data_IF_116517492826
#
_entry.id   IF_116517492826
#
_cell.length_a   1.000
_cell.length_b   1.000
_cell.length_c   1.000
_cell.angle_alpha   90.00
_cell.angle_beta   90.00
_cell.angle_gamma   90.00
#
_symmetry.space_group_name_H-M   'P 1'
#
loop_
_entity.id
_entity.type
_entity.pdbx_description
1 polymer ?
#
# COMPACT_ATOMS: atom_id res chain seq x y z
N UNK A 1 10.77 45.01 28.07
CA UNK A 1 11.43 44.13 27.38
C UNK A 1 10.71 44.07 26.30
N UNK A 2 11.39 44.44 25.68
CA UNK A 2 10.87 44.39 23.66
C UNK A 2 10.98 42.89 23.08
N UNK A 3 10.09 42.18 23.18
CA UNK A 3 9.35 41.13 22.46
C UNK A 3 10.48 41.27 21.06
N UNK A 4 10.90 40.49 20.77
CA UNK A 4 11.82 39.84 19.48
C UNK A 4 11.02 39.18 18.99
N UNK A 5 10.16 39.34 17.95
CA UNK A 5 9.54 38.74 16.95
C UNK A 5 10.90 37.59 16.24
N UNK A 6 10.38 36.06 16.30
CA UNK A 6 10.75 35.13 15.80
C UNK A 6 11.00 34.67 14.33
N UNK A 7 10.49 35.63 14.18
CA UNK A 7 10.87 36.11 12.20
C UNK A 7 12.20 36.88 11.95
N UNK A 8 12.88 36.99 13.13
CA UNK A 8 13.86 37.55 12.36
C UNK A 8 15.41 36.56 13.32
N UNK A 9 15.21 35.60 13.73
CA UNK A 9 16.69 34.50 13.50
C UNK A 9 16.37 33.47 12.35
N UNK A 10 15.25 32.83 11.94
CA UNK A 10 15.16 32.47 10.51
C UNK A 10 14.94 32.89 9.21
N UNK A 11 15.86 33.44 8.80
CA UNK A 11 16.34 34.08 7.50
C UNK A 11 16.29 32.93 6.56
N UNK A 12 14.75 32.18 5.94
CA UNK A 12 14.87 30.91 4.92
C UNK A 12 14.82 31.56 3.94
N UNK A 13 16.23 31.57 3.59
CA UNK A 13 16.77 31.46 1.87
C UNK A 13 15.75 30.95 1.21
N UNK A 14 14.44 31.22 1.21
CA UNK A 14 13.82 31.25 -0.38
C UNK A 14 14.22 31.21 -1.24
N UNK A 15 15.02 29.91 -1.85
CA UNK A 15 15.20 29.81 -3.23
C UNK A 15 14.43 29.75 -4.24
N UNK A 16 14.14 31.34 -4.38
CA UNK A 16 13.23 31.93 -5.48
C UNK A 16 13.75 31.30 -6.82
N UNK A 17 14.81 30.71 -7.08
CA UNK A 17 15.41 30.14 -8.17
C UNK A 17 15.00 28.31 -8.31
N UNK A 18 15.01 27.73 -7.00
CA UNK A 18 14.73 26.07 -7.31
C UNK A 18 12.76 26.56 -7.15
N UNK A 19 12.34 26.96 -6.48
CA UNK A 19 10.99 27.64 -6.64
C UNK A 19 10.70 27.63 -8.13
N UNK A 20 10.87 28.69 -8.54
CA UNK A 20 11.07 28.90 -10.18
C UNK A 20 11.54 27.79 -11.29
N UNK A 21 13.03 27.32 -10.82
CA UNK A 21 13.34 25.76 -11.65
C UNK A 21 11.82 24.65 -11.16
N UNK A 22 11.34 24.47 -10.07
CA UNK A 22 9.65 23.79 -9.76
C UNK A 22 8.79 24.07 -11.03
N UNK A 23 8.32 25.69 -10.80
CA UNK A 23 7.77 26.14 -11.79
C UNK A 23 7.77 26.13 -13.21
N UNK A 24 8.84 26.43 -13.87
CA UNK A 24 9.77 26.16 -15.13
C UNK A 24 9.70 24.69 -15.58
N UNK A 25 9.85 23.67 -14.43
CA UNK A 25 9.52 22.40 -14.81
C UNK A 25 8.14 22.25 -15.12
N UNK A 26 7.24 22.58 -14.05
CA UNK A 26 5.81 22.85 -14.32
C UNK A 26 5.20 23.27 -15.67
N UNK A 27 5.94 24.37 -15.81
CA UNK A 27 5.61 25.27 -17.30
C UNK A 27 6.22 24.73 -18.36
N UNK A 28 7.48 24.16 -18.18
CA UNK A 28 8.66 23.44 -19.44
C UNK A 28 8.96 22.53 -18.91
N UNK A 29 7.54 21.19 -19.87
CA UNK A 29 7.59 20.66 -20.50
C UNK A 29 6.70 19.77 -21.58
N UNK A 30 5.30 19.74 -20.99
CA UNK A 30 4.45 19.00 -21.09
C UNK A 30 3.21 19.01 -20.93
N UNK A 31 2.45 20.68 -20.62
CA UNK A 31 1.51 21.05 -19.61
C UNK A 31 0.30 21.81 -20.39
N UNK A 32 0.73 22.24 -21.01
CA UNK A 32 -0.27 22.37 -22.76
C UNK A 32 -0.27 21.42 -23.60
N UNK A 33 -0.59 20.81 -24.20
CA UNK A 33 -0.42 20.28 -25.32
C UNK A 33 -0.90 21.37 -26.69
N UNK A 34 0.52 21.52 -26.60
CA UNK A 34 0.32 22.60 -28.36
C UNK A 34 -0.73 22.30 -29.03
N UNK A 35 -0.97 23.38 -29.44
CA UNK A 35 -1.79 23.67 -30.19
C UNK A 35 -2.58 22.47 -31.48
N UNK A 36 -3.59 21.67 -31.31
CA UNK A 36 -4.20 21.02 -32.57
C UNK A 36 -3.35 21.30 -33.36
N UNK A 37 -2.34 20.51 -34.14
CA UNK A 37 -1.78 20.77 -35.25
C UNK A 37 -2.52 21.23 -36.59
N UNK A 38 -2.77 22.38 -36.47
CA UNK A 38 -3.54 23.25 -37.29
C UNK A 38 -3.09 22.73 -38.90
N UNK A 39 -1.99 22.07 -39.06
CA UNK A 39 -1.40 21.35 -40.26
C UNK A 39 -2.13 19.90 -40.56
N UNK A 40 -3.13 19.17 -39.39
CA UNK A 40 -3.57 18.18 -39.92
C UNK A 40 -5.03 18.13 -41.00
N UNK A 41 -5.22 18.07 -42.33
CA UNK A 41 -6.58 18.91 -42.52
C UNK A 41 -7.39 17.31 -42.45
N UNK A 42 -7.61 16.59 -41.84
CA UNK A 42 -8.24 15.33 -41.65
C UNK A 42 -8.78 15.59 -39.91
N UNK A 43 -8.56 16.48 -39.33
CA UNK A 43 -8.97 16.39 -37.86
C UNK A 43 -8.24 14.99 -37.38
N UNK A 44 -7.68 14.17 -37.07
CA UNK A 44 -7.51 12.46 -37.26
C UNK A 44 -7.37 13.03 -35.59
N UNK A 45 -6.64 13.69 -34.95
CA UNK A 45 -6.12 13.37 -33.24
C UNK A 45 -7.22 14.24 -32.67
N UNK A 46 -7.80 13.28 -31.51
CA UNK A 46 -8.55 14.10 -30.21
C UNK A 46 -7.82 13.94 -29.15
N UNK A 47 -7.61 15.50 -27.88
CA UNK A 47 -7.25 14.85 -27.09
C UNK A 47 -8.67 14.86 -25.72
N UNK A 48 -8.58 13.54 -25.16
CA UNK A 48 -9.63 12.93 -24.24
C UNK A 48 -8.96 13.12 -23.03
N UNK A 49 -10.03 13.87 -22.09
CA UNK A 49 -9.55 14.40 -20.86
C UNK A 49 -10.63 12.62 -20.15
N UNK A 50 -10.07 11.88 -19.43
CA UNK A 50 -10.75 10.97 -18.68
C UNK A 50 -10.42 11.32 -17.15
N UNK A 51 -11.28 11.33 -16.79
CA UNK A 51 -11.66 11.52 -15.12
C UNK A 51 -11.46 13.61 -14.68
N UNK A 52 -11.56 13.50 -14.15
CA UNK A 52 -11.26 13.18 -12.24
C UNK A 52 -12.25 12.42 -12.03
N UNK A 53 -13.55 12.33 -12.34
CA UNK A 53 -14.52 11.44 -12.46
C UNK A 53 -14.96 10.79 -13.16
N UNK A 54 -14.60 9.66 -12.97
CA UNK A 54 -15.05 8.58 -14.16
C UNK A 54 -15.28 7.01 -12.97
N UNK A 55 -15.99 6.00 -13.24
CA UNK A 55 -16.37 5.05 -12.85
C UNK A 55 -15.00 3.66 -12.76
N UNK A 56 -14.55 3.79 -13.82
CA UNK A 56 -13.18 3.13 -13.98
C UNK A 56 -11.84 3.78 -13.61
N UNK A 57 -12.02 4.69 -12.89
CA UNK A 57 -10.62 5.04 -12.47
C UNK A 57 -10.66 5.35 -10.84
N UNK A 58 -11.36 4.80 -10.32
CA UNK A 58 -11.61 4.02 -9.09
C UNK A 58 -10.93 4.55 -8.09
N UNK A 59 -11.64 6.44 -7.91
CA UNK A 59 -11.04 7.29 -6.97
C UNK A 59 -11.18 8.63 -7.98
N UNK A 60 -9.70 9.56 -7.90
CA UNK A 60 -9.42 10.47 -8.30
C UNK A 60 -8.21 10.80 -9.19
N UNK A 61 -8.28 9.90 -10.55
CA UNK A 61 -7.39 10.14 -11.34
C UNK A 61 -7.65 10.75 -12.46
N UNK A 62 -6.82 11.72 -13.01
CA UNK A 62 -7.53 12.43 -14.80
C UNK A 62 -6.16 11.91 -15.64
N UNK A 63 -6.10 11.02 -16.63
CA UNK A 63 -5.67 10.73 -17.71
C UNK A 63 -6.15 11.40 -19.27
N UNK A 64 -4.97 12.06 -19.28
CA UNK A 64 -4.77 12.83 -20.57
C UNK A 64 -4.60 11.95 -21.49
N UNK A 65 -5.21 11.37 -22.82
CA UNK A 65 -5.57 10.30 -23.71
C UNK A 65 -5.25 11.79 -25.02
N UNK A 66 -4.02 11.59 -25.96
CA UNK A 66 -3.93 11.44 -27.31
C UNK A 66 -4.23 10.59 -28.00
N UNK A 67 -5.69 10.44 -28.66
CA UNK A 67 -6.02 9.55 -29.32
C UNK A 67 -6.00 9.42 -30.96
N UNK A 68 -5.74 9.04 -31.42
CA UNK A 68 -6.06 8.98 -33.42
C UNK A 68 -7.34 7.50 -33.49
N UNK A 69 -8.29 8.11 -33.81
CA UNK A 69 -9.55 7.13 -33.87
C UNK A 69 -9.63 7.15 -32.45
N UNK A 70 -9.42 4.94 -32.53
CA UNK A 70 -9.77 4.34 -30.93
C UNK A 70 -8.76 3.92 -30.62
N UNK A 71 -7.06 4.44 -30.98
CA UNK A 71 -5.69 4.04 -30.79
C UNK A 71 -5.17 5.03 -29.84
N UNK A 72 -4.95 4.73 -28.94
CA UNK A 72 -3.94 5.52 -27.90
C UNK A 72 -2.47 5.95 -28.56
N UNK A 73 -1.95 6.65 -28.78
CA UNK A 73 -0.70 7.78 -29.41
C UNK A 73 0.11 8.12 -27.66
N UNK A 74 -0.40 9.22 -27.39
CA UNK A 74 0.44 9.37 -25.66
C UNK A 74 -0.42 9.65 -24.45
N UNK A 75 -0.49 8.75 -23.79
CA UNK A 75 -0.70 8.82 -22.51
C UNK A 75 0.08 9.88 -21.22
N UNK A 76 -0.67 10.67 -20.96
CA UNK A 76 -0.40 11.79 -19.28
C UNK A 76 -0.99 11.60 -18.19
N UNK A 77 -0.25 11.51 -17.46
CA UNK A 77 -1.13 10.90 -15.86
C UNK A 77 -1.04 12.16 -15.41
N UNK A 78 -2.34 13.18 -14.62
CA UNK A 78 -2.28 14.15 -14.08
C UNK A 78 -2.94 13.32 -12.53
N UNK A 79 -1.83 13.83 -11.46
CA UNK A 79 -1.92 13.40 -9.98
C UNK A 79 -2.21 14.21 -9.36
N UNK A 80 -2.54 14.03 -7.88
CA UNK A 80 -2.41 15.30 -6.60
C UNK A 80 -3.84 15.95 -6.34
N UNK A 81 -4.94 15.46 -6.65
CA UNK A 81 -6.09 15.70 -6.64
C UNK A 81 -6.43 15.03 -5.22
N UNK A 82 -5.92 14.30 -4.74
CA UNK A 82 -6.23 14.05 -3.29
C UNK A 82 -5.15 13.99 -2.13
N UNK A 83 -4.23 15.04 -2.80
CA UNK A 83 -2.63 15.11 -2.20
C UNK A 83 -3.25 15.76 -0.89
N UNK A 84 -2.98 15.31 0.26
CA UNK A 84 -2.98 15.90 1.43
C UNK A 84 -1.96 16.29 2.41
N UNK A 85 -0.91 16.26 2.25
CA UNK A 85 0.47 16.68 2.63
C UNK A 85 0.58 15.77 3.84
N UNK A 86 0.58 14.71 3.54
CA UNK A 86 0.76 13.80 4.61
C UNK A 86 2.01 13.46 5.75
N UNK A 87 2.90 13.51 4.78
CA UNK A 87 4.68 13.61 5.24
C UNK A 87 4.54 14.79 5.35
N UNK A 88 4.30 15.73 5.91
CA UNK A 88 3.88 17.37 6.44
C UNK A 88 3.44 17.11 7.54
N UNK A 89 2.51 16.37 8.01
CA UNK A 89 1.72 16.27 9.13
C UNK A 89 2.60 15.19 9.87
N UNK A 90 3.47 14.28 9.23
CA UNK A 90 3.92 13.52 9.92
C UNK A 90 5.17 14.01 10.76
N UNK A 91 6.01 15.20 9.93
CA UNK A 91 6.38 15.91 10.65
C UNK A 91 6.25 16.99 12.15
N UNK A 92 5.10 17.41 12.00
CA UNK A 92 4.49 17.44 13.21
C UNK A 92 3.97 16.77 13.90
N UNK A 93 3.82 15.66 13.76
CA UNK A 93 3.39 14.26 14.59
C UNK A 93 4.62 13.57 15.71
N UNK A 94 4.16 12.70 16.66
CA UNK A 94 5.10 11.66 17.13
C UNK A 94 4.58 10.72 16.14
N UNK A 95 5.31 9.60 16.51
CA UNK A 95 5.64 8.64 15.61
C UNK A 95 4.37 7.61 15.73
N UNK A 96 3.79 7.62 16.79
CA UNK A 96 2.54 6.89 17.40
C UNK A 96 1.07 7.74 17.16
N UNK A 97 1.06 9.36 17.29
CA UNK A 97 0.08 10.26 16.28
C UNK A 97 0.02 9.99 14.87
N UNK A 98 0.92 9.76 13.93
CA UNK A 98 1.21 9.51 12.79
C UNK A 98 0.23 8.45 12.46
N UNK A 99 0.30 7.17 13.19
CA UNK A 99 -0.01 5.55 12.98
C UNK A 99 -1.85 5.89 12.23
N UNK A 100 -2.37 6.36 12.62
CA UNK A 100 -3.70 6.71 11.98
C UNK A 100 -3.32 7.07 10.58
N UNK A 101 -2.65 7.92 10.29
CA UNK A 101 -2.29 8.51 8.94
C UNK A 101 -2.24 7.23 7.78
N UNK A 102 -1.17 6.19 8.27
CA UNK A 102 -1.00 5.11 7.61
C UNK A 102 -2.07 4.13 7.38
N UNK A 103 -2.70 3.92 8.40
CA UNK A 103 -4.11 3.33 7.85
C UNK A 103 -5.06 4.13 6.83
N UNK A 104 -4.94 5.16 6.44
CA UNK A 104 -5.77 6.01 5.85
C UNK A 104 -4.82 6.36 4.31
N UNK A 105 -3.84 5.77 4.26
CA UNK A 105 -2.88 5.97 2.69
C UNK A 105 -3.48 4.92 2.39
N UNK A 106 -3.45 3.97 2.14
CA UNK A 106 -4.40 2.60 1.64
C UNK A 106 -4.91 1.97 2.66
N UNK A 107 -6.25 2.29 2.15
CA UNK A 107 -7.50 1.92 2.90
C UNK A 107 -7.55 0.35 3.02
N UNK A 108 -7.18 -0.53 1.56
CA UNK A 108 -7.13 -1.59 1.75
C UNK A 108 -6.51 -2.74 2.41
N UNK A 109 -5.51 -2.20 2.69
CA UNK A 109 -4.33 -2.68 3.34
C UNK A 109 -4.18 -2.18 4.54
N UNK A 110 -4.75 -1.46 5.51
CA UNK A 110 -4.34 -0.88 6.90
C UNK A 110 -3.40 -1.37 7.55
N UNK A 111 -3.44 -3.02 7.45
CA UNK A 111 -2.46 -3.18 8.68
C UNK A 111 -1.03 -3.79 8.18
N UNK A 112 -0.75 -3.84 7.09
CA UNK A 112 0.08 -3.47 6.06
C UNK A 112 1.26 -2.63 6.08
N UNK A 113 0.57 -1.01 5.98
CA UNK A 113 0.91 0.28 6.00
C UNK A 113 1.30 0.69 7.33
N UNK A 114 0.58 -0.38 8.68
CA UNK A 114 0.76 0.33 9.95
C UNK A 114 2.24 -0.87 10.48
N UNK A 115 2.07 -2.03 10.01
CA UNK A 115 3.54 -2.63 10.04
C UNK A 115 4.53 -2.25 9.36
N UNK A 116 4.45 -1.64 8.14
CA UNK A 116 5.63 -1.14 7.71
C UNK A 116 6.09 0.14 8.29
N UNK A 117 5.17 0.94 8.88
CA UNK A 117 5.82 1.72 9.89
C UNK A 117 6.84 1.46 10.93
N UNK A 118 5.94 0.67 11.77
CA UNK A 118 6.40 0.06 12.72
C UNK A 118 7.88 -1.25 12.85
N UNK A 119 7.56 -1.38 11.81
CA UNK A 119 9.05 -2.18 11.99
C UNK A 119 10.14 -1.09 11.10
N UNK A 120 10.04 0.17 10.80
CA UNK A 120 10.91 0.92 10.44
C UNK A 120 11.12 1.33 11.56
N UNK A 121 10.22 1.90 12.26
CA UNK A 121 10.75 2.76 13.78
C UNK A 121 11.39 2.08 14.58
N UNK A 122 11.06 0.82 15.07
CA UNK A 122 11.46 -0.32 15.40
C UNK A 122 13.50 -0.40 15.03
N UNK A 123 13.75 -0.79 14.01
CA UNK A 123 14.17 -0.65 13.72
C UNK A 123 15.79 0.69 13.54
N UNK A 124 14.94 1.79 13.87
CA UNK A 124 15.40 3.38 13.78
C UNK A 124 15.81 3.22 15.92
N UNK A 125 14.77 3.19 16.11
CA UNK A 125 14.60 2.87 17.94
C UNK A 125 16.07 1.46 18.42
N UNK A 126 16.29 0.42 17.78
CA UNK A 126 16.64 -1.00 17.88
C UNK A 126 15.96 -1.55 19.04
N UNK A 127 14.68 -1.61 18.73
CA UNK A 127 13.47 -2.60 19.69
C UNK A 127 13.32 -3.97 19.24
N UNK A 128 13.31 -4.83 20.20
CA UNK A 128 13.42 -6.21 19.64
C UNK A 128 11.46 -6.12 20.20
N UNK A 129 10.88 -7.23 19.19
CA UNK A 129 9.83 -7.16 19.28
C UNK A 129 9.44 -8.68 19.64
N UNK A 130 8.28 -8.79 20.36
CA UNK A 130 8.64 -10.76 20.89
C UNK A 130 7.74 -11.43 19.96
N UNK A 131 8.34 -13.09 19.76
CA UNK A 131 7.81 -13.73 18.57
C UNK A 131 6.39 -13.63 18.73
N UNK A 132 5.69 -13.55 19.59
CA UNK A 132 3.91 -14.12 19.06
C UNK A 132 3.45 -12.25 18.60
N UNK A 133 3.99 -11.57 19.14
CA UNK A 133 3.37 -10.17 18.61
C UNK A 133 3.92 -9.64 16.97
N UNK A 134 4.80 -10.85 16.71
CA UNK A 134 5.63 -10.66 14.78
C UNK A 134 4.92 -12.10 14.47
N UNK A 135 4.65 -13.01 15.29
CA UNK A 135 3.02 -13.92 14.48
C UNK A 135 1.31 -13.45 14.28
N UNK A 136 1.85 -12.43 15.24
CA UNK A 136 0.32 -12.00 15.66
C UNK A 136 -0.02 -10.92 13.81
N UNK A 137 1.42 -10.26 13.93
CA UNK A 137 1.20 -9.11 13.10
C UNK A 137 1.47 -10.04 11.63
N UNK A 138 1.88 -11.03 11.52
CA UNK A 138 2.23 -11.80 10.01
C UNK A 138 0.98 -12.44 9.65
N UNK A 139 -0.08 -12.98 10.47
CA UNK A 139 -2.01 -13.07 10.38
C UNK A 139 -2.57 -11.79 10.16
N UNK A 140 -2.21 -11.35 10.90
CA UNK A 140 -2.95 -10.01 10.35
C UNK A 140 -2.11 -9.16 9.03
N UNK A 141 -1.19 -9.17 8.33
CA UNK A 141 -0.56 -9.03 7.02
C UNK A 141 -1.45 -9.38 6.32
N UNK A 142 -1.35 -10.82 6.21
CA UNK A 142 -1.67 -11.48 5.43
C UNK A 142 -3.65 -11.63 5.03
N UNK A 143 -4.16 -11.26 6.04
CA UNK A 143 -5.60 -11.51 6.19
C UNK A 143 -5.95 -9.87 5.24
N UNK A 144 -5.04 -9.17 5.30
CA UNK A 144 -5.18 -7.80 5.02
C UNK A 144 -4.21 -7.99 3.35
N UNK A 145 -3.78 -8.81 2.97
CA UNK A 145 -3.41 -9.15 1.61
C UNK A 145 -4.60 -9.96 0.73
N UNK A 146 -5.51 -10.33 1.31
CA UNK A 146 -6.75 -11.21 0.66
C UNK A 146 -7.68 -10.17 0.91
N UNK A 147 -7.68 -9.18 1.45
CA UNK A 147 -8.78 -8.05 1.93
C UNK A 147 -8.37 -7.36 0.37
N UNK A 148 -6.95 -6.64 0.44
CA UNK A 148 -7.05 -6.00 -0.99
C UNK A 148 -7.12 -7.05 -2.04
N UNK A 149 -6.92 -7.89 -2.55
CA UNK A 149 -6.89 -9.21 -3.47
C UNK A 149 -8.61 -8.94 -4.12
N UNK A 150 -9.14 -9.14 -3.00
CA UNK A 150 -10.53 -9.55 -3.08
C UNK A 150 -11.21 -8.25 -3.60
N UNK A 151 -10.84 -6.85 -3.12
CA UNK A 151 -11.27 -5.74 -3.98
C UNK A 151 -11.02 -5.63 -4.86
N UNK A 152 -9.75 -5.86 -5.56
CA UNK A 152 -8.61 -5.76 -6.22
C UNK A 152 -9.83 -6.44 -7.92
N UNK A 153 -10.02 -7.65 -7.07
CA UNK A 153 -10.25 -8.40 -7.81
C UNK A 153 -12.05 -8.17 -8.81
N UNK A 154 -12.98 -7.95 -7.63
CA UNK A 154 -14.19 -7.71 -7.84
C UNK A 154 -14.03 -6.30 -8.45
N UNK A 155 -13.05 -5.59 -8.04
CA UNK A 155 -13.23 -4.28 -9.31
C UNK A 155 -13.06 -4.37 -11.01
N UNK A 156 -11.73 -5.07 -10.50
CA UNK A 156 -11.39 -5.51 -12.14
C UNK A 156 -12.49 -6.14 -12.98
N UNK A 157 -13.17 -7.37 -12.59
CA UNK A 157 -13.93 -8.06 -13.10
C UNK A 157 -15.08 -6.90 -13.15
N UNK A 158 -15.61 -6.13 -12.41
CA UNK A 158 -16.73 -4.89 -12.59
C UNK A 158 -16.63 -4.06 -13.64
N UNK A 159 -14.93 -4.03 -13.73
CA UNK A 159 -14.63 -3.05 -15.11
C UNK A 159 -14.97 -3.77 -16.21
N UNK A 160 -14.34 -5.03 -16.06
CA UNK A 160 -14.70 -5.52 -17.53
C UNK A 160 -16.36 -5.96 -18.09
N UNK A 161 -16.92 -5.62 -16.93
CA UNK A 161 -18.42 -5.36 -16.98
C UNK A 161 -19.15 -6.52 -16.20
N UNK A 162 -18.49 -7.30 -15.50
CA UNK A 162 -19.44 -8.05 -14.87
C UNK A 162 -19.76 -7.77 -13.07
N UNK A 163 -20.81 -7.42 -12.93
CA UNK A 163 -21.15 -6.55 -11.72
C UNK A 163 -21.26 -7.72 -10.73
N UNK A 164 -22.10 -9.43 -11.05
CA UNK A 164 -21.92 -10.02 -9.54
C UNK A 164 -20.78 -10.64 -9.41
N UNK A 165 -19.69 -10.29 -9.87
CA UNK A 165 -18.62 -10.90 -9.13
C UNK A 165 -18.19 -10.01 -7.92
N UNK A 166 -18.44 -8.66 -8.14
CA UNK A 166 -17.84 -7.81 -7.25
C UNK A 166 -19.19 -7.86 -5.86
N UNK A 167 -20.18 -8.43 -5.68
CA UNK A 167 -20.80 -8.77 -4.77
C UNK A 167 -19.92 -10.05 -3.91
N UNK A 168 -19.77 -10.89 -4.60
CA UNK A 168 -19.50 -12.15 -4.12
C UNK A 168 -18.20 -11.92 -3.66
N UNK A 169 -17.06 -11.16 -3.88
CA UNK A 169 -15.93 -10.78 -3.54
C UNK A 169 -15.65 -9.94 -2.37
N UNK A 170 -17.30 -9.27 -2.43
CA UNK A 170 -17.65 -8.15 -0.73
C UNK A 170 -17.95 -9.24 -0.06
N UNK A 171 -18.70 -10.02 -0.42
CA UNK A 171 -19.44 -11.03 0.99
C UNK A 171 -18.35 -11.70 1.70
N UNK A 172 -17.37 -11.86 0.91
CA UNK A 172 -15.84 -12.81 1.31
C UNK A 172 -14.79 -11.81 2.60
N UNK A 173 -14.88 -10.19 1.46
CA UNK A 173 -14.07 -9.23 2.51
C UNK A 173 -15.16 -8.76 3.44
N UNK A 174 -16.39 -9.04 4.16
CA UNK A 174 -16.95 -8.60 4.84
C UNK A 174 -16.72 -9.42 5.93
N UNK A 175 -16.66 -10.85 5.84
CA UNK A 175 -15.69 -11.92 7.16
C UNK A 175 -14.92 -11.46 7.08
N UNK A 176 -13.99 -11.09 6.55
CA UNK A 176 -12.61 -10.31 7.02
C UNK A 176 -12.21 -9.10 7.91
N UNK A 177 -13.52 -8.09 7.81
CA UNK A 177 -13.75 -7.37 8.42
C UNK A 177 -14.39 -7.35 9.67
N UNK A 178 -15.72 -8.70 9.79
CA UNK A 178 -15.83 -9.24 11.42
C UNK A 178 -14.77 -9.35 11.80
N UNK A 179 -13.98 -9.94 11.61
CA UNK A 179 -12.50 -10.55 12.29
C UNK A 179 -11.74 -9.11 12.50
N UNK A 180 -11.39 -8.01 11.71
CA UNK A 180 -11.15 -7.24 12.33
C UNK A 180 -11.76 -6.37 13.18
N UNK A 181 -12.55 -6.64 13.44
CA UNK A 181 -13.63 -6.06 14.40
C UNK A 181 -13.29 -6.13 15.44
N UNK A 182 -13.58 -8.25 16.12
CA UNK A 182 -12.53 -8.62 16.83
C UNK A 182 -11.37 -8.17 17.40
N UNK A 183 -10.73 -7.87 16.42
CA UNK A 183 -9.63 -8.04 16.64
C UNK A 183 -8.97 -6.69 17.74
N UNK A 184 -9.68 -5.60 16.73
CA UNK A 184 -9.24 -3.62 16.85
C UNK A 184 -10.47 -2.97 17.60
N UNK A 185 -11.37 -3.59 17.48
CA UNK A 185 -12.75 -2.65 17.27
C UNK A 185 -13.27 -1.87 16.60
N UNK A 186 -12.25 -1.72 15.34
CA UNK A 186 -12.95 -0.82 14.04
C UNK A 186 -12.57 -1.97 12.72
N UNK A 187 -13.47 -1.37 11.60
CA UNK A 187 -13.38 -2.67 10.65
C UNK A 187 -12.31 -2.11 9.70
N UNK A 188 -12.39 -0.99 9.95
CA UNK A 188 -11.77 -0.06 8.48
C UNK A 188 -10.13 0.28 9.07
N UNK A 189 -9.80 1.26 10.06
CA UNK A 189 -8.63 1.84 10.30
C UNK A 189 -8.26 0.90 11.37
N UNK A 190 -7.24 -0.47 11.02
CA UNK A 190 -6.95 -1.20 12.13
C UNK A 190 -6.35 -0.98 13.32
N UNK A 191 -5.58 -0.16 13.44
CA UNK A 191 -4.66 0.60 14.20
C UNK A 191 -3.84 -0.16 15.68
N UNK A 192 -3.94 -1.34 15.17
CA UNK A 192 -3.74 -2.72 16.20
C UNK A 192 -2.45 -2.70 16.30
N UNK A 193 -1.66 -3.07 15.07
CA UNK A 193 -0.21 -2.58 15.62
C UNK A 193 0.42 -1.22 16.16
N UNK A 194 1.44 -1.33 17.20
CA UNK A 194 1.83 -0.77 17.84
C UNK A 194 3.23 -0.34 17.92
N UNK A 195 4.34 0.45 17.92
CA UNK A 195 5.29 0.51 17.92
C UNK A 195 6.15 -0.66 18.95
N UNK A 196 6.74 -1.31 18.87
CA UNK A 196 7.05 -2.59 20.14
C UNK A 196 6.49 -3.22 20.40
N UNK A 197 5.28 -3.82 18.91
CA UNK A 197 4.43 -4.97 19.55
C UNK A 197 2.90 -5.03 18.87
N UNK A 198 2.30 -5.37 19.87
CA UNK A 198 0.49 -5.33 19.20
C UNK A 198 0.02 -4.74 20.34
N UNK A 199 -1.46 -3.77 19.85
CA UNK A 199 -1.85 -3.22 20.94
C UNK A 199 -2.68 -4.39 22.21
N UNK A 200 -3.75 -5.51 21.57
CA UNK A 200 -3.84 -6.16 22.24
C UNK A 200 -3.82 -7.59 21.87
N UNK A 201 -3.67 -8.57 22.54
CA UNK A 201 -3.60 -10.21 22.55
C UNK A 201 -4.83 -10.14 21.35
N UNK A 202 -4.56 -11.20 20.96
CA UNK A 202 -6.11 -12.17 20.10
C UNK A 202 -6.89 -12.93 20.71
N UNK A 203 -8.14 -12.37 20.80
CA UNK A 203 -9.26 -13.21 21.74
C UNK A 203 -9.20 -14.65 21.13
N UNK A 204 -9.96 -15.87 21.46
CA UNK A 204 -10.09 -17.15 21.16
C UNK A 204 -11.18 -17.43 20.21
N UNK A 205 -12.42 -16.19 20.18
CA UNK A 205 -13.50 -16.14 19.38
C UNK A 205 -12.59 -15.17 18.24
N UNK A 206 -11.88 -14.56 17.72
CA UNK A 206 -11.21 -13.92 16.75
C UNK A 206 -9.89 -15.30 16.66
N UNK A 207 -9.68 -16.41 17.01
CA UNK A 207 -8.49 -17.30 16.69
C UNK A 207 -9.89 -18.39 15.82
N UNK A 208 -10.64 -18.58 16.59
CA UNK A 208 -12.02 -19.76 15.80
C UNK A 208 -12.20 -18.92 14.57
N UNK A 209 -12.98 -17.60 14.50
CA UNK A 209 -13.03 -17.04 13.11
C UNK A 209 -11.94 -17.32 12.30
N UNK A 210 -10.86 -16.73 12.24
CA UNK A 210 -9.89 -16.90 11.55
C UNK A 210 -9.72 -18.72 10.72
N UNK A 211 -9.87 -19.66 11.75
CA UNK A 211 -9.97 -20.98 11.43
C UNK A 211 -11.12 -21.22 10.61
N UNK A 212 -11.83 -20.67 10.84
CA UNK A 212 -13.13 -21.07 10.09
C UNK A 212 -13.45 -19.91 8.76
N UNK A 213 -12.78 -19.12 8.58
CA UNK A 213 -12.27 -18.65 7.26
C UNK A 213 -11.22 -19.16 6.52
N UNK A 214 -10.13 -19.76 7.05
CA UNK A 214 -9.17 -20.36 6.55
C UNK A 214 -9.57 -21.73 5.63
N UNK A 215 -10.27 -22.25 6.14
CA UNK A 215 -11.11 -23.58 5.63
C UNK A 215 -12.04 -23.35 4.79
N UNK A 216 -12.68 -22.27 4.67
CA UNK A 216 -14.12 -22.04 4.08
C UNK A 216 -13.13 -21.32 2.40
N UNK A 217 -12.40 -20.32 2.50
CA UNK A 217 -11.94 -19.91 1.34
C UNK A 217 -11.46 -20.03 0.29
N UNK A 218 -10.44 -21.54 0.51
CA UNK A 218 -9.57 -22.17 -0.54
C UNK A 218 -11.03 -22.83 -1.26
N UNK A 219 -12.16 -22.91 -0.60
CA UNK A 219 -13.54 -23.27 -1.69
C UNK A 219 -13.91 -22.33 -2.73
N UNK A 220 -14.08 -21.48 -2.37
CA UNK A 220 -14.58 -20.21 -2.97
C UNK A 220 -13.39 -19.61 -4.31
N UNK A 221 -12.18 -20.41 -3.67
CA UNK A 221 -11.33 -19.21 -4.81
C UNK A 221 -11.59 -20.79 -6.07
N UNK A 222 -11.81 -21.89 -5.37
CA UNK A 222 -11.80 -22.67 -6.77
C UNK A 222 -12.40 -22.50 -7.36
N UNK A 223 -14.29 -22.38 -6.32
CA UNK A 223 -15.15 -21.70 -7.09
C UNK A 223 -14.72 -20.75 -8.40
N UNK A 224 -14.04 -19.37 -8.19
CA UNK A 224 -14.17 -18.18 -8.85
C UNK A 224 -12.95 -18.80 -10.13
N UNK A 225 -11.87 -19.67 -9.70
CA UNK A 225 -10.88 -20.18 -11.16
C UNK A 225 -12.23 -21.03 -12.02
N UNK A 226 -12.81 -22.21 -11.53
CA UNK A 226 -13.91 -22.38 -12.57
C UNK A 226 -14.71 -21.53 -13.17
N UNK A 227 -14.80 -19.85 -12.86
CA UNK A 227 -15.95 -19.03 -13.37
C UNK A 227 -15.09 -18.30 -14.30
N UNK A 228 -13.81 -17.79 -13.69
CA UNK A 228 -12.88 -16.84 -14.85
C UNK A 228 -12.07 -17.41 -15.53
N UNK A 229 -11.13 -18.30 -15.35
CA UNK A 229 -10.03 -19.06 -16.22
C UNK A 229 -10.75 -19.72 -17.20
N UNK A 230 -12.35 -20.49 -17.25
CA UNK A 230 -12.93 -20.62 -18.38
C UNK A 230 -13.69 -19.96 -19.23
N UNK A 231 -13.95 -18.75 -18.83
CA UNK A 231 -14.78 -17.11 -19.23
C UNK A 231 -13.72 -17.19 -20.76
N UNK A 232 -13.99 -16.94 -21.79
CA UNK A 232 -13.45 -16.91 -22.93
C UNK A 232 -13.54 -15.04 -23.15
N UNK A 233 -14.40 -14.53 -23.01
CA UNK A 233 -14.65 -13.02 -22.85
C UNK A 233 -13.52 -12.40 -21.47
N UNK A 234 -13.62 -12.64 -20.76
CA UNK A 234 -12.41 -12.63 -19.75
C UNK A 234 -11.02 -12.66 -20.16
N UNK A 235 -10.89 -13.57 -21.25
CA UNK A 235 -9.25 -14.04 -21.54
C UNK A 235 -8.92 -13.28 -22.85
N UNK A 236 -10.06 -13.20 -23.28
CA UNK A 236 -9.66 -12.06 -24.48
C UNK A 236 -9.63 -10.68 -24.41
N UNK A 237 -10.34 -10.05 -23.04
CA UNK A 237 -10.14 -8.83 -23.00
C UNK A 237 -9.02 -8.60 -21.90
N UNK A 238 -7.99 -9.54 -21.56
CA UNK A 238 -6.80 -9.66 -21.04
C UNK A 238 -5.91 -10.08 -21.13
N UNK A 239 -5.45 -11.00 -22.35
CA UNK A 239 -4.52 -11.52 -23.29
C UNK A 239 -4.29 -10.82 -23.95
N UNK A 240 -2.73 -10.60 -24.17
CA UNK A 240 -1.87 -9.67 -24.90
C UNK A 240 -2.20 -7.87 -24.96
N UNK A 241 -3.04 -7.60 -23.60
CA UNK A 241 -3.20 -6.21 -22.85
C UNK A 241 -2.18 -5.78 -22.45
N UNK A 242 -1.99 -4.55 -22.50
CA UNK A 242 -0.74 -4.03 -21.59
C UNK A 242 0.25 -4.76 -21.16
N UNK A 243 1.37 -5.11 -22.46
CA UNK A 243 2.18 -5.85 -21.99
C UNK A 243 3.34 -5.30 -21.17
N UNK A 244 4.05 -5.51 -20.52
CA UNK A 244 5.17 -4.84 -19.63
C UNK A 244 7.22 -5.73 -19.52
N UNK A 245 7.77 -5.34 -20.20
CA UNK A 245 8.91 -6.05 -20.92
C UNK A 245 9.75 -6.17 -19.20
N UNK A 246 10.28 -7.01 -18.95
CA UNK A 246 10.80 -6.58 -17.86
C UNK A 246 11.80 -5.67 -17.59
N UNK A 247 12.77 -5.62 -18.56
CA UNK A 247 13.63 -4.45 -18.51
C UNK A 247 12.87 -2.56 -18.40
N UNK A 248 11.90 -2.70 -18.85
CA UNK A 248 11.12 -1.73 -18.73
C UNK A 248 10.11 -1.49 -17.82
N UNK A 249 9.99 -2.58 -16.82
CA UNK A 249 9.29 -2.34 -15.53
C UNK A 249 10.64 -2.44 -14.64
N UNK A 250 11.66 -2.51 -14.75
CA UNK A 250 12.80 -2.56 -14.21
C UNK A 250 13.43 -0.72 -13.82
N UNK A 251 13.68 -0.50 -15.14
CA UNK A 251 13.72 0.74 -15.28
C UNK A 251 12.98 1.69 -14.61
N UNK A 252 11.28 1.80 -14.72
CA UNK A 252 10.49 2.31 -14.04
C UNK A 252 10.25 2.42 -12.74
N UNK A 253 10.80 1.50 -12.20
CA UNK A 253 10.81 0.48 -10.82
C UNK A 253 9.48 0.44 -10.45
N UNK A 254 8.69 -0.41 -11.23
CA UNK A 254 7.61 -1.32 -10.89
C UNK A 254 7.59 -2.23 -9.91
N UNK A 255 7.02 -2.86 -9.21
CA UNK A 255 6.87 -3.38 -7.78
C UNK A 255 6.31 -4.64 -7.46
N UNK A 256 6.24 -5.22 -7.03
CA UNK A 256 4.52 -6.29 -6.55
C UNK A 256 4.71 -7.29 -7.65
N UNK A 257 3.26 -7.31 -7.23
CA UNK A 257 2.72 -8.46 -8.61
C UNK A 257 2.56 -7.90 -9.78
N UNK A 258 2.93 -6.37 -10.16
CA UNK A 258 3.41 -5.85 -11.74
C UNK A 258 4.50 -6.66 -12.04
N UNK A 259 5.63 -6.51 -11.38
CA UNK A 259 6.57 -6.71 -11.44
C UNK A 259 7.19 -8.55 -11.55
N UNK A 260 6.14 -8.69 -11.14
CA UNK A 260 6.12 -10.45 -10.91
C UNK A 260 5.45 -11.20 -11.92
N UNK A 261 4.29 -10.27 -12.84
CA UNK A 261 3.97 -10.80 -14.03
C UNK A 261 4.71 -10.97 -15.15
N UNK A 262 5.66 -9.83 -15.04
CA UNK A 262 7.10 -9.49 -16.44
C UNK A 262 8.08 -10.47 -16.04
N UNK A 263 8.00 -11.08 -15.24
CA UNK A 263 8.81 -12.75 -15.57
C UNK A 263 10.32 -11.99 -13.83
N UNK A 264 10.11 -11.49 -13.08
CA UNK A 264 11.01 -11.11 -12.48
C UNK A 264 10.62 -11.13 -10.62
N UNK A 265 11.44 -12.32 -10.05
CA UNK A 265 10.79 -12.82 -8.74
C UNK A 265 11.23 -12.14 -7.59
N UNK A 266 10.73 -10.73 -7.37
CA UNK A 266 11.21 -10.38 -6.15
C UNK A 266 9.98 -9.82 -5.24
N UNK A 267 10.33 -10.29 -4.61
CA UNK A 267 9.41 -10.50 -2.87
C UNK A 267 10.21 -9.73 -1.82
N UNK A 268 10.15 -8.94 -0.89
CA UNK A 268 10.66 -8.12 0.29
C UNK A 268 10.89 -9.06 1.36
N UNK A 269 9.37 -10.34 1.08
CA UNK A 269 9.51 -11.42 2.14
C UNK A 269 10.83 -12.45 2.56
N UNK A 270 11.20 -12.56 1.17
CA UNK A 270 12.60 -13.54 0.75
C UNK A 270 13.79 -12.79 0.83
N UNK A 271 14.02 -11.34 0.25
CA UNK A 271 15.01 -11.10 -0.03
C UNK A 271 15.67 -10.49 1.35
N UNK A 272 14.53 -9.81 2.06
CA UNK A 272 14.88 -9.18 3.16
C UNK A 272 13.73 -9.02 4.00
N UNK A 273 13.87 -9.92 4.80
CA UNK A 273 12.46 -10.98 5.65
C UNK A 273 12.72 -10.02 6.67
N UNK A 274 11.54 -9.37 7.01
CA UNK A 274 11.17 -9.11 8.35
C UNK A 274 9.75 -9.72 9.11
N UNK A 275 9.79 -9.53 10.21
CA UNK A 275 9.49 -10.74 11.35
C UNK A 275 10.14 -11.72 11.48
N UNK A 276 8.85 -12.90 11.19
CA UNK A 276 9.35 -14.04 11.01
C UNK A 276 8.97 -15.15 9.74
N UNK A 277 9.05 -14.16 8.78
CA UNK A 277 8.49 -14.68 7.06
C UNK A 277 9.97 -16.24 6.74
N UNK A 278 10.89 -15.66 7.59
CA UNK A 278 11.84 -16.47 7.43
C UNK A 278 12.09 -18.45 7.70
N UNK A 279 11.19 -18.18 8.78
CA UNK A 279 10.56 -19.29 9.38
C UNK A 279 9.24 -20.14 8.65
N UNK A 280 8.31 -19.46 7.72
CA UNK A 280 7.44 -19.75 6.67
C UNK A 280 7.84 -20.51 5.35
N UNK A 281 7.42 -21.03 5.04
CA UNK A 281 7.71 -21.69 3.69
C UNK A 281 6.28 -21.30 2.83
N UNK A 282 6.50 -20.59 1.12
CA UNK A 282 5.53 -20.46 0.30
C UNK A 282 6.26 -20.15 -0.87
N UNK A 283 5.71 -20.23 -2.14
CA UNK A 283 6.04 -20.15 -2.99
C UNK A 283 5.48 -18.67 -3.31
N UNK A 284 6.68 -18.11 -4.25
CA UNK A 284 6.26 -16.28 -4.94
C UNK A 284 5.90 -17.04 -6.46
N UNK A 285 4.63 -16.84 -6.81
CA UNK A 285 4.28 -17.06 -8.17
C UNK A 285 4.66 -15.70 -8.98
N UNK A 286 5.16 -16.13 -10.33
CA UNK A 286 5.54 -15.64 -11.36
C UNK A 286 5.33 -15.79 -12.32
N UNK A 287 4.92 -14.82 -13.60
CA UNK A 287 4.66 -15.44 -14.96
C UNK A 287 5.86 -14.91 -15.77
N UNK A 288 5.52 -14.89 -17.19
CA UNK A 288 6.66 -13.98 -18.26
C UNK A 288 5.77 -13.39 -19.15
N UNK A 289 4.44 -13.29 -19.18
CA UNK A 289 4.11 -12.63 -20.16
C UNK A 289 4.03 -11.48 -19.88
N UNK A 290 3.91 -10.90 -19.00
CA UNK A 290 4.11 -9.42 -18.66
C UNK A 290 2.56 -8.46 -18.78
N UNK A 291 1.51 -9.14 -19.67
CA UNK A 291 -0.30 -9.28 -19.58
C UNK A 291 -0.59 -8.74 -18.48
N UNK A 292 -1.72 -8.45 -18.43
CA UNK A 292 -3.13 -8.40 -17.76
C UNK A 292 -3.44 -9.44 -16.68
N UNK A 293 -3.57 -10.29 -17.78
CA UNK A 293 -4.08 -11.98 -17.13
C UNK A 293 -2.91 -12.57 -16.91
N UNK A 294 -1.38 -12.40 -17.19
CA UNK A 294 -0.23 -12.92 -16.16
C UNK A 294 -0.58 -12.08 -14.34
N UNK A 295 -1.15 -10.86 -14.15
CA UNK A 295 -1.24 -9.65 -12.97
C UNK A 295 -2.35 -10.14 -12.62
N UNK A 296 -3.51 -10.68 -13.30
CA UNK A 296 -4.40 -11.95 -12.84
C UNK A 296 -3.93 -12.99 -11.84
N UNK A 297 -3.46 -13.58 -12.85
CA UNK A 297 -2.97 -15.26 -12.44
C UNK A 297 -2.10 -15.04 -10.77
N UNK A 298 -1.05 -14.36 -10.70
CA UNK A 298 0.41 -13.91 -10.15
C UNK A 298 -0.60 -13.64 -8.52
N UNK A 299 -2.32 -12.69 -8.94
CA UNK A 299 -2.56 -11.89 -7.20
C UNK A 299 -3.51 -13.33 -6.91
N UNK A 300 -4.26 -14.04 -7.85
CA UNK A 300 -4.80 -15.27 -7.36
C UNK A 300 -4.00 -16.01 -6.53
N UNK A 301 -2.92 -16.65 -6.98
CA UNK A 301 -1.83 -17.59 -6.48
C UNK A 301 -1.27 -16.99 -4.85
N UNK A 302 -1.04 -15.96 -4.96
CA UNK A 302 -0.93 -15.23 -4.01
C UNK A 302 -2.05 -15.13 -2.81
N UNK A 303 -3.08 -15.45 -3.47
CA UNK A 303 -4.19 -15.32 -2.03
C UNK A 303 -3.98 -17.01 -1.30
N UNK A 304 -3.90 -17.92 -2.42
CA UNK A 304 -3.68 -18.99 -1.86
C UNK A 304 -2.17 -18.85 -1.19
N UNK A 305 -1.23 -18.42 -1.44
CA UNK A 305 -0.28 -18.52 -0.42
C UNK A 305 -0.30 -17.96 0.77
N UNK A 306 -1.09 -17.19 0.81
CA UNK A 306 -1.40 -16.60 1.86
C UNK A 306 -1.99 -17.18 3.07
N UNK A 307 -3.39 -18.34 2.75
CA UNK A 307 -3.94 -19.13 3.44
C UNK A 307 -2.92 -19.78 3.76
N UNK A 308 -1.98 -20.42 3.29
CA UNK A 308 -1.03 -21.66 3.34
C UNK A 308 0.08 -20.82 4.50
N UNK A 309 0.40 -19.58 4.65
CA UNK A 309 0.92 -18.66 5.44
C UNK A 309 0.37 -18.40 6.69
N UNK A 310 -1.08 -18.23 7.04
CA UNK A 310 -1.83 -18.15 8.07
C UNK A 310 -2.22 -19.79 8.16
N UNK A 311 -2.20 -20.45 7.96
CA UNK A 311 -2.08 -21.74 8.68
C UNK A 311 -0.99 -22.48 9.49
N UNK A 312 0.26 -21.97 8.70
CA UNK A 312 1.90 -22.40 9.37
C UNK A 312 1.68 -21.43 10.12
N UNK A 313 1.44 -20.26 10.13
CA UNK A 313 1.27 -19.11 11.60
C UNK A 313 0.91 -19.59 12.67
N UNK A 314 -0.33 -20.56 12.78
CA UNK A 314 -0.97 -20.98 13.67
C UNK A 314 -0.37 -22.25 14.38
N UNK A 315 0.03 -23.36 13.99
CA UNK A 315 0.96 -24.35 13.47
C UNK A 315 2.36 -23.69 14.92
N UNK A 316 2.86 -23.03 14.45
CA UNK A 316 4.35 -22.42 15.26
C UNK A 316 3.95 -21.60 16.08
N UNK A 317 2.94 -20.42 16.41
CA UNK A 317 2.20 -19.79 17.47
C UNK A 317 2.98 -20.24 18.82
N UNK A 318 3.76 -19.02 19.57
CA UNK A 318 4.28 -19.47 20.84
C UNK A 318 3.11 -18.65 21.56
N UNK A 319 2.68 -19.04 23.27
CA UNK A 319 2.15 -18.59 23.65
C UNK A 319 3.53 -17.62 24.73
N UNK A 320 3.37 -16.38 24.82
CA UNK A 320 4.09 -15.44 24.98
C UNK A 320 3.55 -13.81 24.87
N UNK A 321 4.72 -12.84 25.47
CA UNK A 321 3.93 -11.49 25.41
C UNK A 321 3.60 -10.66 24.25
N UNK A 322 2.93 -10.16 24.24
CA UNK A 322 2.44 -9.37 22.59
C UNK A 322 3.14 -8.11 22.69
N UNK A 323 3.75 -7.74 24.04
CA UNK A 323 4.39 -6.05 23.97
C UNK A 323 6.00 -6.34 24.46
N UNK A 324 6.56 -5.84 23.55
CA UNK A 324 8.19 -5.58 24.56
C UNK A 324 8.13 -5.23 25.86
N UNK A 325 8.70 -5.83 26.75
CA UNK A 325 8.89 -5.73 28.55
C UNK A 325 9.82 -4.78 28.59
N UNK A 326 10.50 -3.32 27.43
CA UNK A 326 10.83 -2.61 27.95
C UNK A 326 9.49 -1.36 27.95
N UNK A 327 9.31 -0.63 29.42
CA UNK A 327 8.59 0.48 29.66
C UNK A 327 9.38 1.57 29.13
N UNK A 328 10.22 2.26 28.66
CA UNK A 328 10.49 3.14 27.69
C UNK A 328 10.08 2.83 26.23
N UNK A 329 9.81 1.66 25.57
CA UNK A 329 9.73 1.98 24.35
C UNK A 329 8.87 1.27 23.77
N UNK A 330 8.09 0.79 24.64
CA UNK A 330 6.60 0.35 24.53
C UNK A 330 5.26 0.87 25.24
N UNK A 331 4.23 0.83 25.39
CA UNK A 331 3.24 1.15 26.20
C UNK A 331 3.35 0.36 27.15
N UNK A 332 3.29 0.33 28.35
CA UNK A 332 2.82 -0.12 29.89
C UNK A 332 1.75 -1.14 29.64
N UNK A 333 1.52 -2.42 30.44
CA UNK A 333 0.31 -2.69 30.52
C UNK A 333 -0.36 -2.03 31.04
N UNK A 334 -1.91 -1.78 31.35
CA UNK A 334 -3.36 -1.24 32.28
C UNK A 334 -3.04 -1.70 33.54
N UNK A 335 -2.72 -2.97 33.81
CA UNK A 335 -2.31 -3.12 34.90
C UNK A 335 -1.09 -2.87 35.62
N UNK A 336 0.11 -2.64 35.12
CA UNK A 336 1.18 -1.79 35.70
C UNK A 336 1.05 -0.87 35.75
N UNK A 337 0.53 0.14 34.82
CA UNK A 337 -0.13 1.45 35.08
C UNK A 337 -0.79 2.15 36.29
N UNK A 338 -2.16 0.95 36.66
CA UNK A 338 -2.72 1.12 37.88
C UNK A 338 -2.12 0.94 39.03
N UNK A 339 -1.31 -0.17 38.98
CA UNK A 339 -0.59 -0.78 40.28
C UNK A 339 1.21 -0.65 40.30
N UNK A 340 1.62 -0.08 39.39
CA UNK A 340 2.81 1.02 39.99
C UNK A 340 3.37 2.29 39.28
N UNK A 341 3.89 3.04 40.26
CA UNK A 341 4.23 4.47 39.96
C UNK A 341 5.16 4.62 38.64
N UNK A 342 6.12 3.61 38.44
CA UNK A 342 7.10 3.25 37.34
C UNK A 342 6.10 3.41 36.26
N UNK A 343 5.49 2.57 35.70
CA UNK A 343 4.19 2.18 34.62
C UNK A 343 3.56 3.23 34.50
N UNK A 344 3.43 3.89 35.68
CA UNK A 344 2.27 5.43 35.39
C UNK A 344 3.02 6.71 34.59
N UNK A 345 4.37 6.78 35.23
CA UNK A 345 5.48 7.40 34.59
C UNK A 345 5.61 7.37 33.21
N UNK A 346 5.99 6.10 33.24
CA UNK A 346 5.70 5.38 31.52
C UNK A 346 5.13 5.70 30.56
N UNK A 347 3.66 5.60 31.12
CA UNK A 347 2.52 6.13 30.01
C UNK A 347 2.31 7.44 30.05
N UNK A 348 2.68 7.90 30.68
CA UNK A 348 2.57 9.62 30.73
C UNK A 348 3.85 10.30 29.74
N UNK A 349 5.01 9.71 29.59
CA UNK A 349 5.96 10.13 29.19
C UNK A 349 5.94 9.65 27.48
N UNK A 350 5.45 8.25 27.64
CA UNK A 350 5.04 7.24 25.66
C UNK A 350 3.98 8.03 25.31
N UNK A 351 2.99 8.76 26.55
CA UNK A 351 1.65 9.47 25.61
C UNK A 351 2.28 11.09 25.13
N UNK A 352 2.95 11.90 26.07
CA UNK A 352 3.71 13.26 25.49
C UNK A 352 4.62 13.18 24.44
N UNK A 353 5.73 12.33 25.23
CA UNK A 353 7.03 12.47 24.11
C UNK A 353 7.06 11.59 23.10
N UNK A 354 6.09 10.54 23.15
CA UNK A 354 6.52 8.75 22.40
C UNK A 354 8.08 8.17 23.02
N UNK A 355 8.39 7.44 21.56
CA UNK A 355 9.58 6.98 21.53
C UNK A 355 10.67 8.25 20.91
N UNK A 356 11.22 8.55 21.98
CA UNK A 356 12.45 9.26 21.19
C UNK A 356 13.58 8.28 20.65
N UNK A 357 13.70 8.31 19.32
CA UNK A 357 14.70 7.60 18.70
C UNK A 357 16.22 8.38 18.70
N UNK A 358 17.53 7.64 18.52
CA UNK A 358 18.87 8.87 18.52
C UNK A 358 19.33 9.11 17.63
N UNK A 359 19.74 10.78 17.90
CA UNK A 359 19.60 12.03 16.34
C UNK A 359 20.65 11.07 15.77
N UNK A 360 20.21 11.94 14.43
CA UNK A 360 21.09 11.90 13.25
C UNK A 360 21.23 10.17 12.52
N UNK A 361 19.99 9.11 13.27
CA UNK A 361 19.64 7.71 12.89
C UNK A 361 18.78 7.88 11.34
N UNK A 362 19.21 7.47 10.50
CA UNK A 362 18.42 7.64 8.89
C UNK A 362 18.52 5.95 9.14
N UNK A 363 17.06 5.87 8.96
CA UNK A 363 16.65 4.19 8.27
C UNK A 363 15.89 4.32 7.08
N UNK A 364 16.14 3.43 6.24
CA UNK A 364 14.88 2.61 4.86
C UNK A 364 14.75 1.21 5.24
N UNK A 365 13.41 1.11 5.50
CA UNK A 365 13.03 0.01 5.83
C UNK A 365 11.63 -0.12 4.72
N UNK A 366 11.80 -1.35 3.83
CA UNK A 366 10.51 -1.55 3.19
C UNK A 366 10.07 -2.88 3.32
N UNK A 367 8.57 -3.07 2.87
CA UNK A 367 7.37 -4.55 3.92
C UNK A 367 7.03 -4.58 2.47
N UNK A 368 6.36 -5.90 1.96
CA UNK A 368 5.74 -6.34 0.78
C UNK A 368 4.24 -6.12 1.46
N UNK A 369 4.16 -4.72 0.69
CA UNK A 369 2.34 -4.63 0.59
C UNK A 369 1.82 -5.62 -0.29
N UNK A 370 0.29 -5.75 -0.28
CA UNK A 370 -0.41 -6.50 -1.45
C UNK A 370 -0.24 -5.72 -2.90
N UNK A 371 0.22 -4.56 -2.57
CA UNK A 371 0.72 -3.97 -4.12
C UNK A 371 2.37 -3.72 -3.98
N UNK A 372 2.89 -3.80 -3.57
CA UNK A 372 4.09 -4.05 -3.79
C UNK A 372 5.67 -3.56 -2.92
N UNK A 373 6.44 -3.77 -3.22
CA UNK A 373 6.98 -2.23 -2.03
C UNK A 373 6.76 -1.29 -1.50
N UNK A 374 6.18 -1.55 0.10
CA UNK A 374 6.21 -0.05 0.40
C UNK A 374 7.14 0.12 1.31
N UNK A 375 7.99 1.11 1.22
CA UNK A 375 8.94 1.70 1.95
C UNK A 375 8.66 2.67 2.63
N UNK A 376 9.06 3.14 4.30
CA UNK A 376 9.76 4.17 4.75
C UNK A 376 10.75 4.64 4.68
N UNK A 377 11.12 6.10 4.59
CA UNK A 377 12.54 6.73 5.06
C UNK A 377 12.56 7.50 6.08
N UNK A 378 13.09 7.60 7.13
CA UNK A 378 12.80 7.86 8.03
C UNK A 378 14.20 8.38 8.73
N UNK A 379 13.94 10.20 8.82
CA UNK A 379 15.20 10.71 9.53
C UNK A 379 15.02 11.30 10.58
N UNK A 380 15.61 10.77 12.08
CA UNK A 380 15.38 11.03 13.65
C UNK A 380 16.21 12.46 14.03
N UNK A 381 15.84 13.39 14.63
CA UNK A 381 16.71 14.19 15.09
C UNK A 381 16.58 14.18 17.15
N UNK A 382 16.33 12.72 17.28
CA UNK A 382 16.28 12.98 18.61
C UNK A 382 15.35 12.87 19.47
N UNK A 383 14.06 13.68 18.96
CA UNK A 383 13.00 14.44 19.53
C UNK A 383 12.41 13.04 19.03
N UNK A 384 10.87 13.11 19.47
CA UNK A 384 9.59 11.85 19.55
C UNK A 384 8.97 12.32 17.78
N UNK A 385 9.67 13.33 17.20
CA UNK A 385 9.04 13.73 16.27
C UNK A 385 9.63 13.47 15.06
N UNK A 386 9.68 13.01 13.79
CA UNK A 386 10.50 12.46 12.69
C UNK A 386 10.77 14.25 12.21
N UNK A 387 12.07 13.87 11.74
CA UNK A 387 13.06 15.37 11.68
C UNK A 387 12.20 15.19 9.81
N UNK A 388 11.96 14.26 9.36
CA UNK A 388 11.50 13.67 7.91
C UNK A 388 11.37 12.22 8.05
N UNK A 389 9.79 12.15 7.24
CA UNK A 389 9.27 10.89 6.81
C UNK A 389 8.85 10.92 5.26
N UNK A 390 9.81 10.30 4.55
CA UNK A 390 9.22 10.32 2.87
C UNK A 390 8.82 8.81 2.97
N UNK A 391 7.52 8.50 2.63
CA UNK A 391 6.68 7.22 1.94
C UNK A 391 7.12 6.88 0.30
N UNK A 392 7.48 5.94 0.38
CA UNK A 392 7.63 4.93 -0.80
C UNK A 392 6.69 4.14 -1.04
N UNK A 393 5.53 4.63 -1.87
CA UNK A 393 4.57 3.94 -1.93
C UNK A 393 4.43 3.46 -3.39
N UNK A 394 4.26 2.07 -3.50
CA UNK A 394 3.92 1.10 -4.46
C UNK A 394 2.82 1.62 -5.19
N UNK A 395 1.75 1.90 -5.02
CA UNK A 395 0.71 2.53 -5.93
C UNK A 395 1.30 3.77 -6.77
N UNK A 396 2.08 4.99 -6.47
CA UNK A 396 2.49 5.56 -6.80
C UNK A 396 3.65 5.39 -8.04
N UNK A 397 4.91 3.73 -7.45
CA UNK A 397 5.53 3.41 -8.57
C UNK A 397 5.02 2.59 -10.00
N UNK A 398 3.83 1.80 -9.31
CA UNK A 398 2.95 1.28 -10.26
C UNK A 398 2.18 2.63 -11.45
N UNK A 399 1.73 3.36 -11.37
CA UNK A 399 1.48 4.53 -12.00
C UNK A 399 2.13 4.84 -12.85
N UNK A 400 3.17 5.07 -12.57
CA UNK A 400 4.41 5.84 -13.63
C UNK A 400 4.22 4.51 -14.41
N UNK A 401 4.05 3.18 -14.57
CA UNK A 401 4.15 2.01 -15.41
C UNK A 401 2.61 2.87 -16.59
N UNK A 402 1.82 3.15 -15.92
CA UNK A 402 0.58 3.20 -16.61
C UNK A 402 0.67 3.95 -18.00
N UNK A 403 1.41 5.08 -18.15
CA UNK A 403 1.69 5.82 -19.30
C UNK A 403 2.71 5.23 -20.34
N UNK A 404 3.26 4.21 -20.25
CA UNK A 404 4.01 3.20 -21.10
C UNK A 404 3.06 2.48 -21.32
N UNK A 405 2.27 1.64 -20.71
CA UNK A 405 1.44 0.94 -20.86
C UNK A 405 0.44 1.31 -21.69
N UNK A 406 -0.48 2.24 -21.92
CA UNK A 406 -1.26 2.32 -22.94
C UNK A 406 -0.94 3.03 -23.85
N UNK A 407 0.67 3.33 -24.31
CA UNK A 407 0.60 3.78 -25.51
C UNK A 407 0.68 2.73 -26.83
N UNK A 408 -0.35 3.35 -27.71
CA UNK A 408 -0.40 2.25 -28.72
C UNK A 408 -1.88 1.07 -28.30
N UNK A 409 -2.44 1.24 -27.41
CA UNK A 409 -3.56 -0.02 -27.09
C UNK A 409 -5.10 1.04 -27.13
N UNK A 410 -5.56 0.24 -26.81
CA UNK A 410 -7.16 1.31 -27.50
C UNK A 410 -7.84 1.30 -26.52
N UNK A 411 -8.57 2.59 -26.87
CA UNK A 411 -9.40 3.44 -25.28
C UNK A 411 -9.85 2.41 -24.50
N UNK A 412 -10.78 1.08 -25.56
CA UNK A 412 -11.58 0.36 -24.35
C UNK A 412 -10.68 -0.67 -23.41
N UNK A 413 -9.17 -0.69 -23.75
CA UNK A 413 -8.29 -1.77 -22.65
C UNK A 413 -7.89 -0.38 -21.65
N UNK A 414 -7.77 0.63 -22.24
CA UNK A 414 -7.48 1.41 -20.92
C UNK A 414 -8.32 1.27 -19.74
N UNK A 415 -9.22 0.80 -19.27
CA UNK A 415 -10.04 0.51 -18.27
C UNK A 415 -9.72 -0.95 -17.60
N UNK A 416 -8.99 -1.82 -18.14
CA UNK A 416 -9.10 -3.12 -17.82
C UNK A 416 -7.64 -3.02 -16.86
N UNK A 417 -6.33 -2.49 -17.64
CA UNK A 417 -5.04 -2.01 -18.15
C UNK A 417 -5.28 -1.34 -16.37
N UNK A 418 -6.00 0.22 -16.03
CA UNK A 418 -5.94 0.51 -14.80
C UNK A 418 -6.43 -0.42 -13.83
N UNK A 419 -7.48 -1.18 -14.05
CA UNK A 419 -8.25 -2.27 -13.42
C UNK A 419 -6.54 -3.53 -12.81
N UNK A 420 -5.97 -3.69 -13.86
CA UNK A 420 -4.95 -4.18 -13.59
C UNK A 420 -3.50 -3.95 -12.77
N UNK A 421 -3.31 -2.75 -12.64
CA UNK A 421 -2.72 -1.96 -11.59
C UNK A 421 -2.82 -1.44 -10.10
N UNK A 422 -4.17 -2.09 -10.09
CA UNK A 422 -4.55 -1.85 -8.69
C UNK A 422 -4.50 -0.55 -8.18
N UNK A 423 -4.63 0.94 -8.73
CA UNK A 423 -3.70 2.17 -8.45
C UNK A 423 -4.84 2.57 -7.08
N UNK A 424 -4.31 2.74 -6.02
CA UNK A 424 -4.86 3.41 -5.02
C UNK A 424 -4.29 4.67 -4.44
N UNK A 425 -5.24 6.08 -5.26
CA UNK A 425 -5.21 7.04 -5.08
C UNK A 425 -4.83 7.76 -3.60
N UNK A 426 -5.22 7.25 -2.46
CA UNK A 426 -4.80 7.51 -1.30
C UNK A 426 -3.61 7.20 -0.69
N UNK A 427 -2.92 6.28 -1.61
CA UNK A 427 -1.35 6.40 -1.68
C UNK A 427 -0.48 6.75 -2.31
N UNK A 428 -0.79 7.24 -3.83
CA UNK A 428 -0.31 7.91 -5.02
C UNK A 428 -0.13 9.71 -4.47
N UNK A 429 -1.13 9.88 -3.75
CA UNK A 429 -1.01 11.50 -3.68
C UNK A 429 -1.11 11.83 -2.07
N UNK A 430 0.60 11.69 -1.56
CA UNK A 430 0.60 11.90 -0.63
C UNK A 430 1.60 13.02 0.20
#
# INVERSE_FOLDING_TARGET
>A
MKLKDINSKVDPKFFKEHQRSIYKSLEDKHTTIEEIDSEDPLNSKMILNMGPQHPATHGVLRLILQLRGELIEKTKIDIGYLHRGVEKIAENKTYQEFMPYTDRMDYLSPYSNNVALCTAVEKLADVEVPERAQYIRMICCELARISSHLLWLGTMVMDAGAISFFIWTFREREKIYDIFDEVAGHRFTVSHSRIGGVANDLTDDAIARIKEFVEKFPQELKDWHGLLDRNRIFIERNQDVGILQTKNALDLGATGPVLRAAGYAVDQRIINPYLKYDEVDFEVPTRLEGDNLARYFVRMEEMGESIKIIQQCFDKMPKGPVRTNNAKQAYPSKDEVYYSMEGMIHDFMMTDTGICPPAGKEVYHAVESPKGELGYFIQSDGTGHPWRLKVNAPSLRNLQVLEHILDGEMVADTVVIIGGIDPVMGEADK
#
